data_IF_840588587405
#
_entry.id   IF_840588587405
#
_cell.length_a   1.000
_cell.length_b   1.000
_cell.length_c   1.000
_cell.angle_alpha   90.00
_cell.angle_beta   90.00
_cell.angle_gamma   90.00
#
_symmetry.space_group_name_H-M   'P 1'
#
loop_
_entity.id
_entity.type
_entity.pdbx_description
1 polymer ?
#
# COMPACT_ATOMS: atom_id res chain seq x y z
N UNK A 1 -15.33 -43.80 17.23
CA UNK A 1 -13.86 -43.31 16.68
C UNK A 1 -12.61 -44.77 16.30
N UNK A 2 -12.28 -45.13 15.17
CA UNK A 2 -11.69 -46.60 15.20
C UNK A 2 -10.31 -45.79 15.92
N UNK A 3 -9.53 -45.83 17.25
CA UNK A 3 -8.32 -45.92 17.08
C UNK A 3 -7.49 -46.83 17.25
N UNK A 4 -6.03 -46.75 16.29
CA UNK A 4 -5.20 -47.53 15.91
C UNK A 4 -4.20 -47.33 16.85
N UNK A 5 -3.52 -48.98 17.46
CA UNK A 5 -2.36 -48.86 18.32
C UNK A 5 -1.60 -48.56 17.62
N UNK A 6 0.08 -47.69 18.34
CA UNK A 6 0.93 -47.88 17.68
C UNK A 6 1.77 -48.13 19.18
N UNK A 7 2.99 -48.41 18.79
CA UNK A 7 4.08 -48.67 19.45
C UNK A 7 5.15 -47.58 19.19
N UNK A 8 5.39 -46.64 19.56
CA UNK A 8 6.21 -45.47 19.95
C UNK A 8 7.18 -45.12 20.90
N UNK A 9 8.61 -44.90 20.29
CA UNK A 9 9.59 -45.14 20.98
C UNK A 9 9.66 -43.24 21.66
N UNK A 10 9.97 -43.15 22.59
CA UNK A 10 9.91 -41.32 23.03
C UNK A 10 11.30 -41.09 24.09
N UNK A 11 12.22 -40.07 23.55
CA UNK A 11 13.05 -39.56 24.56
C UNK A 11 11.87 -39.39 26.47
N UNK A 12 13.16 -39.72 26.87
CA UNK A 12 13.09 -39.52 28.21
C UNK A 12 11.72 -38.04 28.88
N UNK A 13 12.82 -36.94 28.05
CA UNK A 13 11.78 -35.61 28.53
C UNK A 13 10.44 -35.43 27.48
N UNK A 14 10.37 -36.46 26.80
CA UNK A 14 9.30 -36.41 26.35
C UNK A 14 7.73 -37.04 26.95
N UNK A 15 8.22 -37.84 27.64
CA UNK A 15 7.49 -39.11 28.41
C UNK A 15 7.14 -38.28 29.68
N UNK A 16 7.99 -37.26 30.39
CA UNK A 16 7.74 -36.51 31.24
C UNK A 16 6.99 -35.87 31.21
N UNK A 17 7.19 -34.72 29.91
CA UNK A 17 6.02 -33.76 29.44
C UNK A 17 4.74 -34.38 29.38
N UNK A 18 4.64 -35.39 28.87
CA UNK A 18 3.08 -36.25 28.64
C UNK A 18 2.62 -36.21 29.70
N UNK A 19 3.36 -37.06 30.85
CA UNK A 19 3.82 -37.04 32.10
C UNK A 19 2.51 -36.16 33.37
N UNK A 20 3.13 -34.62 32.74
CA UNK A 20 2.67 -33.59 33.78
C UNK A 20 1.66 -33.07 32.84
N UNK A 21 1.60 -32.90 31.30
CA UNK A 21 0.13 -32.66 31.22
C UNK A 21 -0.99 -33.55 31.12
N UNK A 22 -0.76 -34.65 30.77
CA UNK A 22 -1.74 -35.53 32.10
C UNK A 22 -2.21 -35.10 33.28
N UNK A 23 -1.71 -35.02 34.32
CA UNK A 23 -1.99 -34.86 35.22
C UNK A 23 -2.44 -33.27 35.59
N UNK A 24 -1.97 -32.14 34.75
CA UNK A 24 -2.71 -30.99 34.18
C UNK A 24 -4.06 -30.99 34.27
N UNK A 25 -4.05 -31.73 33.02
CA UNK A 25 -5.51 -31.66 32.28
C UNK A 25 -6.30 -32.83 32.18
N UNK A 26 -5.98 -33.90 33.33
CA UNK A 26 -6.72 -34.78 34.18
C UNK A 26 -7.26 -35.74 33.01
N UNK A 27 -6.15 -36.26 32.36
CA UNK A 27 -6.00 -37.51 31.38
C UNK A 27 -5.99 -38.93 31.51
N UNK A 28 -6.04 -39.39 32.02
CA UNK A 28 -5.78 -41.01 32.25
C UNK A 28 -5.02 -41.89 31.44
N UNK A 29 -5.16 -41.14 30.01
CA UNK A 29 -4.55 -42.21 29.35
C UNK A 29 -3.44 -41.67 28.18
N UNK A 30 -2.62 -41.76 27.64
CA UNK A 30 -1.30 -41.29 26.96
C UNK A 30 -1.96 -40.91 25.41
N UNK A 31 -2.77 -42.17 24.92
CA UNK A 31 -3.19 -41.74 23.75
C UNK A 31 -4.35 -40.28 23.80
N UNK A 32 -4.64 -40.05 24.87
CA UNK A 32 -5.86 -38.96 24.35
C UNK A 32 -5.24 -37.81 25.02
N UNK A 33 -4.13 -37.47 26.01
CA UNK A 33 -3.17 -36.65 26.06
C UNK A 33 -1.98 -36.03 24.67
N UNK A 34 -1.84 -37.28 24.15
CA UNK A 34 -1.17 -37.09 22.51
C UNK A 34 -1.92 -36.78 21.59
N UNK A 35 -3.10 -36.96 21.57
CA UNK A 35 -3.92 -36.61 20.39
C UNK A 35 -4.38 -35.11 20.55
N UNK A 36 -4.56 -34.44 21.78
CA UNK A 36 -5.29 -33.19 22.42
C UNK A 36 -3.65 -32.43 21.98
N UNK A 37 -2.19 -32.59 22.50
CA UNK A 37 -1.51 -31.74 22.49
C UNK A 37 -1.09 -32.35 20.61
N UNK A 38 -1.84 -33.08 20.10
CA UNK A 38 -1.22 -32.77 18.08
C UNK A 38 -2.57 -31.69 18.10
N UNK A 39 -3.71 -31.59 18.51
CA UNK A 39 -4.71 -30.38 18.16
C UNK A 39 -4.88 -29.63 18.49
N UNK A 40 -3.97 -29.18 19.58
CA UNK A 40 -3.80 -27.72 20.00
C UNK A 40 -2.38 -27.23 19.36
N UNK A 41 -1.66 -28.09 19.03
CA UNK A 41 -0.38 -27.80 17.83
C UNK A 41 -0.89 -27.38 16.28
N UNK A 42 -1.70 -28.23 16.04
CA UNK A 42 -2.47 -28.00 14.70
C UNK A 42 -3.41 -26.36 14.77
N UNK A 43 -4.18 -26.66 15.85
CA UNK A 43 -4.91 -25.26 16.01
C UNK A 43 -4.05 -24.05 15.95
N UNK A 44 -2.75 -23.93 16.54
CA UNK A 44 -1.76 -23.15 17.25
C UNK A 44 -1.51 -22.63 15.85
N UNK A 45 -0.94 -23.39 15.13
CA UNK A 45 -0.44 -23.31 13.51
C UNK A 45 -1.15 -22.69 12.79
N UNK A 46 -2.98 -23.16 12.47
CA UNK A 46 -3.74 -22.28 11.76
C UNK A 46 -3.96 -20.89 12.26
N UNK A 47 -3.89 -20.76 13.59
CA UNK A 47 -3.40 -19.56 14.19
C UNK A 47 -2.96 -18.49 13.86
N UNK A 48 -1.39 -18.94 13.51
CA UNK A 48 0.10 -18.69 13.37
C UNK A 48 -0.87 -17.98 11.84
N UNK A 49 -0.45 -18.81 11.01
CA UNK A 49 -1.07 -18.89 9.64
C UNK A 49 -2.34 -17.68 9.36
N UNK A 50 -3.43 -18.24 9.72
CA UNK A 50 -4.31 -16.78 10.29
C UNK A 50 -4.22 -15.29 10.19
N UNK A 51 -2.83 -15.54 11.01
CA UNK A 51 -2.56 -14.14 12.02
C UNK A 51 -1.15 -13.54 10.73
N UNK A 52 -0.72 -13.89 10.04
CA UNK A 52 0.35 -13.37 8.82
C UNK A 52 -0.58 -13.03 8.02
N UNK A 53 -1.35 -13.70 7.17
CA UNK A 53 -2.18 -13.63 6.01
C UNK A 53 -2.44 -12.19 6.57
N UNK A 54 -3.79 -12.25 7.78
CA UNK A 54 -4.27 -10.79 8.25
C UNK A 54 -3.04 -9.44 8.10
N UNK A 55 -2.07 -9.57 8.48
CA UNK A 55 -0.58 -8.73 8.34
C UNK A 55 -0.60 -8.89 7.08
N UNK A 56 -0.48 -9.90 6.27
CA UNK A 56 0.13 -9.31 5.08
C UNK A 56 -0.92 -8.37 4.16
N UNK A 57 -2.28 -8.58 4.30
CA UNK A 57 -3.63 -8.22 3.92
C UNK A 57 -3.63 -6.53 4.00
N UNK A 58 -2.85 -6.65 5.94
CA UNK A 58 -3.09 -5.24 6.35
C UNK A 58 -2.23 -4.48 5.53
N UNK A 59 -1.25 -4.74 5.46
CA UNK A 59 -0.43 -3.87 4.81
C UNK A 59 -0.11 -3.41 3.39
N UNK A 60 -0.31 -5.16 2.39
CA UNK A 60 -0.37 -4.97 0.85
C UNK A 60 -2.28 -3.79 0.78
N UNK A 61 -2.93 -3.55 1.58
CA UNK A 61 -4.36 -2.67 1.66
C UNK A 61 -3.25 -1.12 1.37
N UNK A 62 -2.97 -1.54 2.93
CA UNK A 62 -2.24 0.08 3.25
C UNK A 62 -0.80 0.74 2.01
N UNK A 63 -0.25 -0.04 1.90
CA UNK A 63 0.46 0.51 0.43
C UNK A 63 0.13 0.54 -0.62
N UNK A 64 -1.21 -0.04 -1.13
CA UNK A 64 -2.11 0.55 -2.30
C UNK A 64 -2.54 1.67 -1.89
N UNK A 65 -2.92 2.22 -0.89
CA UNK A 65 -3.87 3.63 -0.35
C UNK A 65 -2.27 4.62 -0.49
N UNK A 66 -1.42 4.26 -0.07
CA UNK A 66 0.04 5.21 -0.23
C UNK A 66 0.12 5.41 -1.96
N UNK A 67 0.46 4.05 -2.35
CA UNK A 67 0.36 4.37 -3.96
C UNK A 67 -0.56 5.27 -4.64
N UNK A 68 -2.10 5.12 -4.28
CA UNK A 68 -3.33 5.56 -5.09
C UNK A 68 -2.64 6.99 -4.67
N UNK A 69 -2.99 7.43 -3.66
CA UNK A 69 -2.60 8.82 -3.26
C UNK A 69 -1.53 9.40 -3.35
N UNK A 70 -0.25 8.93 -3.46
CA UNK A 70 0.93 9.73 -4.48
C UNK A 70 0.85 9.75 -6.15
N UNK A 71 0.33 8.63 -6.56
CA UNK A 71 0.11 9.21 -7.75
C UNK A 71 -1.21 10.12 -8.08
N UNK A 72 -2.31 10.43 -7.37
CA UNK A 72 -2.94 10.94 -7.17
C UNK A 72 -2.61 12.26 -7.44
N UNK A 73 -1.76 12.57 -6.07
CA UNK A 73 -1.03 13.95 -5.93
C UNK A 73 0.11 14.43 -7.16
N UNK A 74 1.12 13.57 -7.80
CA UNK A 74 1.26 13.37 -8.78
C UNK A 74 0.93 14.20 -10.04
N UNK A 75 -0.13 13.32 -10.24
CA UNK A 75 -1.17 14.22 -11.63
C UNK A 75 -1.70 15.20 -11.29
N UNK A 76 -2.52 15.77 -10.08
CA UNK A 76 -2.82 17.48 -9.44
C UNK A 76 -1.47 18.33 -10.08
N UNK A 77 -0.12 17.92 -9.15
CA UNK A 77 1.12 18.49 -9.27
C UNK A 77 0.86 18.87 -10.92
N UNK A 78 0.97 17.91 -11.44
CA UNK A 78 1.34 17.76 -13.21
C UNK A 78 0.50 18.98 -13.47
N UNK A 79 -1.18 18.25 -13.52
CA UNK A 79 -2.22 19.55 -14.17
C UNK A 79 -1.92 20.63 -13.72
N UNK A 80 -1.88 20.79 -12.19
CA UNK A 80 -1.47 22.25 -12.12
C UNK A 80 -0.61 22.94 -12.74
N UNK A 81 0.96 22.78 -13.14
CA UNK A 81 2.08 23.04 -13.93
C UNK A 81 1.51 23.04 -15.06
N UNK A 82 1.03 22.13 -15.93
CA UNK A 82 0.24 22.94 -16.81
C UNK A 82 -0.20 23.80 -17.55
N UNK A 83 -1.69 24.29 -16.66
CA UNK A 83 -2.49 25.42 -16.46
C UNK A 83 -1.57 26.61 -16.57
N UNK A 84 -0.01 26.02 -15.20
CA UNK A 84 -0.17 27.38 -14.99
C UNK A 84 1.15 28.04 -16.69
N UNK A 85 1.82 27.05 -16.72
CA UNK A 85 2.05 26.79 -18.23
C UNK A 85 1.40 27.74 -19.11
N UNK A 86 0.68 27.25 -19.84
CA UNK A 86 -0.57 27.67 -20.50
C UNK A 86 -1.22 29.23 -20.28
N UNK A 87 -1.32 29.54 -19.04
CA UNK A 87 -1.65 30.85 -18.81
C UNK A 87 -0.22 31.27 -19.01
N UNK A 88 0.80 31.64 -18.27
CA UNK A 88 1.69 32.31 -18.70
C UNK A 88 2.32 32.24 -19.92
N UNK A 89 2.14 30.99 -21.10
CA UNK A 89 2.03 31.33 -22.69
C UNK A 89 1.48 32.34 -23.46
N UNK A 90 -0.12 32.17 -22.84
CA UNK A 90 -0.62 33.18 -23.21
C UNK A 90 -0.67 34.68 -22.79
N UNK A 91 -0.38 34.82 -21.63
CA UNK A 91 0.24 35.81 -21.38
C UNK A 91 0.86 36.81 -21.88
N UNK A 92 1.93 35.69 -22.16
CA UNK A 92 3.66 36.71 -22.70
C UNK A 92 3.00 36.56 -24.36
N UNK A 93 2.18 35.74 -25.13
CA UNK A 93 1.85 35.96 -26.60
C UNK A 93 0.99 37.44 -26.03
N UNK A 94 0.24 37.20 -25.95
CA UNK A 94 -0.63 38.70 -25.87
C UNK A 94 0.37 39.91 -25.46
N UNK A 95 1.30 39.82 -24.77
CA UNK A 95 1.98 41.28 -24.17
C UNK A 95 2.91 41.47 -25.83
N UNK A 96 3.16 40.35 -26.18
CA UNK A 96 3.71 40.57 -27.45
C UNK A 96 3.38 41.17 -28.77
N UNK A 97 2.05 40.70 -28.88
CA UNK A 97 0.87 40.89 -29.77
C UNK A 97 0.68 42.80 -29.44
N UNK A 98 0.00 42.88 -28.45
CA UNK A 98 0.21 44.41 -27.88
C UNK A 98 1.14 45.09 -28.42
N UNK A 99 2.54 44.88 -28.28
CA UNK A 99 3.82 45.48 -28.30
C UNK A 99 3.89 46.15 -30.02
N UNK A 100 3.57 44.75 -30.65
CA UNK A 100 3.12 44.82 -32.13
C UNK A 100 2.50 45.60 -32.45
N UNK A 101 1.48 45.75 -32.06
CA UNK A 101 -0.01 46.77 -32.42
C UNK A 101 0.74 47.93 -32.39
N UNK A 102 1.07 48.29 -30.99
CA UNK A 102 1.72 49.40 -30.28
C UNK A 102 3.09 50.44 -31.76
N UNK A 103 3.87 49.29 -31.79
CA UNK A 103 4.54 49.87 -32.65
C UNK A 103 4.29 50.54 -34.34
N UNK A 104 2.91 49.46 -34.67
CA UNK A 104 2.35 49.68 -35.94
C UNK A 104 1.65 51.20 -35.74
N UNK A 105 1.23 51.07 -34.96
CA UNK A 105 0.40 52.77 -34.68
C UNK A 105 1.27 53.96 -34.86
N UNK A 106 2.64 53.47 -34.26
CA UNK A 106 3.51 54.80 -33.95
C UNK A 106 4.10 54.82 -34.95
N UNK A 107 4.34 53.96 -36.19
CA UNK A 107 4.72 53.83 -37.62
C UNK A 107 3.77 54.70 -38.15
N UNK A 108 2.60 53.97 -38.20
CA UNK A 108 1.32 55.38 -39.10
C UNK A 108 1.53 56.32 -38.77
N UNK A 109 1.14 56.87 -37.80
CA UNK A 109 1.33 57.89 -36.85
C UNK A 109 2.41 59.02 -37.77
N UNK A 110 3.92 58.91 -37.37
CA UNK A 110 4.94 59.14 -37.78
C UNK A 110 4.70 59.74 -39.32
N UNK A 111 4.16 58.79 -40.25
CA UNK A 111 3.85 58.47 -41.68
C UNK A 111 3.01 59.37 -42.38
N UNK A 112 1.61 59.60 -41.51
CA UNK A 112 0.69 60.76 -41.57
C UNK A 112 1.16 62.47 -41.14
N UNK A 113 1.98 62.45 -39.97
CA UNK A 113 2.61 63.80 -39.76
C UNK A 113 3.41 64.17 -41.28
N UNK A 114 4.63 63.31 -41.51
CA UNK A 114 5.16 63.73 -42.36
C UNK A 114 4.69 63.70 -44.37
N UNK A 115 3.42 63.03 -44.09
CA UNK A 115 2.69 63.80 -45.63
C UNK A 115 1.77 64.57 -45.43
N UNK A 116 1.49 65.66 -43.93
CA UNK A 116 1.61 66.98 -43.54
C UNK A 116 2.64 68.37 -43.90
N UNK A 117 3.43 67.87 -43.83
CA UNK A 117 4.42 68.75 -44.40
C UNK A 117 4.53 69.09 -45.77
#
# INVERSE_FOLDING_TARGET
MIKERMKVSLPPEVKKYIQSYMKEHHLSFVGDAISRICQEHEEAQKREEYSIEKVVEAVTQNIDGLLQRERLHTRNGLRSMEKNIERSTVKSMKEIEDYGIAQRGELFASLLEGYKK
#
